data_IF_497277215922
#
_entry.id   IF_497277215922
#
_cell.length_a   1.000
_cell.length_b   1.000
_cell.length_c   1.000
_cell.angle_alpha   90.00
_cell.angle_beta   90.00
_cell.angle_gamma   90.00
#
_symmetry.space_group_name_H-M   'P 1'
#
loop_
_entity.id
_entity.type
_entity.pdbx_description
1 polymer ?
#
# COMPACT_ATOMS: atom_id res chain seq x y z
N UNK A 1 -33.05 11.03 -7.67
CA UNK A 1 -33.00 11.47 -6.24
C UNK A 1 -31.78 10.88 -5.53
N UNK A 2 -32.26 9.33 -5.62
CA UNK A 2 -30.47 8.66 -5.11
C UNK A 2 -29.47 8.87 -5.57
N UNK A 3 -29.74 9.05 -7.32
CA UNK A 3 -28.61 8.77 -8.01
C UNK A 3 -27.72 10.68 -8.22
N UNK A 4 -28.59 11.14 -7.84
CA UNK A 4 -27.81 12.83 -7.39
C UNK A 4 -26.96 13.26 -6.19
N UNK A 5 -27.39 12.09 -4.66
CA UNK A 5 -27.18 11.95 -4.12
C UNK A 5 -25.54 10.77 -3.84
N UNK A 6 -25.88 9.69 -4.53
CA UNK A 6 -24.80 8.79 -4.92
C UNK A 6 -23.32 9.72 -6.08
N UNK A 7 -24.04 10.54 -6.92
CA UNK A 7 -22.76 11.04 -7.45
C UNK A 7 -22.33 12.12 -6.90
N UNK A 8 -22.92 12.23 -5.82
CA UNK A 8 -21.99 13.52 -5.33
C UNK A 8 -21.00 13.36 -4.23
N UNK A 9 -20.96 11.88 -3.91
CA UNK A 9 -20.14 11.00 -2.87
C UNK A 9 -18.75 10.79 -3.56
N UNK A 10 -17.71 10.88 -2.71
CA UNK A 10 -16.36 10.56 -2.87
C UNK A 10 -16.40 8.99 -2.94
N UNK A 11 -17.31 8.28 -2.55
CA UNK A 11 -17.17 6.81 -2.38
C UNK A 11 -17.57 6.16 -4.17
N UNK A 12 -16.88 5.49 -4.30
CA UNK A 12 -17.66 4.56 -5.39
C UNK A 12 -18.71 4.01 -5.25
N UNK A 13 -19.97 3.65 -5.71
CA UNK A 13 -20.98 2.76 -5.27
C UNK A 13 -21.46 2.40 -6.64
N UNK A 14 -21.49 0.57 -6.82
CA UNK A 14 -21.72 -0.10 -7.50
C UNK A 14 -23.22 -1.05 -6.52
N UNK A 15 -24.34 -0.63 -8.03
CA UNK A 15 -25.75 -2.23 -7.50
C UNK A 15 -25.66 -3.00 -8.20
N UNK A 16 -25.81 -4.50 -7.77
CA UNK A 16 -25.92 -5.83 -8.38
C UNK A 16 -27.00 -6.29 -8.16
N UNK A 17 -27.91 -6.98 -9.04
CA UNK A 17 -28.82 -7.40 -8.84
C UNK A 17 -29.06 -8.84 -8.11
N UNK A 18 -29.99 -9.79 -8.05
CA UNK A 18 -29.63 -11.15 -7.58
C UNK A 18 -28.48 -11.77 -7.85
N UNK A 19 -28.76 -11.76 -9.25
CA UNK A 19 -27.36 -12.26 -9.80
C UNK A 19 -26.07 -12.24 -9.86
N UNK A 20 -25.99 -10.92 -9.15
CA UNK A 20 -24.71 -10.67 -9.27
C UNK A 20 -24.25 -9.18 -10.58
N UNK A 21 -25.17 -9.36 -11.30
CA UNK A 21 -24.94 -8.58 -12.38
C UNK A 21 -24.96 -6.94 -12.11
N UNK A 22 -24.29 -6.70 -12.50
CA UNK A 22 -24.68 -4.86 -12.57
C UNK A 22 -25.31 -4.06 -12.99
N UNK A 23 -26.12 -3.62 -12.00
CA UNK A 23 -27.41 -2.82 -11.99
C UNK A 23 -27.01 -1.01 -11.97
N UNK A 24 -26.20 -0.82 -11.57
CA UNK A 24 -26.11 0.40 -10.84
C UNK A 24 -24.61 0.82 -10.42
N UNK A 25 -24.33 2.13 -11.34
CA UNK A 25 -23.10 2.41 -10.87
C UNK A 25 -22.89 4.39 -11.31
N UNK A 26 -22.49 4.43 -10.10
CA UNK A 26 -22.00 5.83 -9.71
C UNK A 26 -21.48 6.51 -10.59
N UNK A 27 -20.90 8.33 -10.36
CA UNK A 27 -19.58 8.87 -11.25
C UNK A 27 -18.81 8.14 -10.61
N UNK A 28 -18.19 8.21 -8.86
CA UNK A 28 -17.13 7.84 -8.26
C UNK A 28 -16.91 6.54 -9.07
N UNK A 29 -17.50 5.49 -9.30
CA UNK A 29 -17.69 3.94 -9.72
C UNK A 29 -16.52 4.30 -10.89
N UNK A 30 -17.24 4.74 -11.35
CA UNK A 30 -16.93 4.64 -12.39
C UNK A 30 -15.45 5.68 -13.30
N UNK A 31 -15.12 6.70 -12.52
CA UNK A 31 -13.67 7.39 -12.50
C UNK A 31 -13.01 6.28 -11.55
N UNK A 32 -13.39 5.73 -10.45
CA UNK A 32 -12.31 4.73 -10.17
C UNK A 32 -11.79 3.30 -10.72
N UNK A 33 -12.97 2.88 -10.97
CA UNK A 33 -12.72 1.82 -11.67
C UNK A 33 -12.27 2.17 -12.97
N UNK A 34 -12.30 3.03 -13.70
CA UNK A 34 -12.01 3.19 -15.21
C UNK A 34 -13.09 2.79 -15.76
N UNK A 35 -14.27 2.84 -15.31
CA UNK A 35 -15.75 2.14 -16.21
C UNK A 35 -15.88 2.48 -17.98
N UNK A 36 -16.13 1.07 -18.32
CA UNK A 36 -16.55 1.44 -20.01
C UNK A 36 -18.12 1.06 -19.87
N UNK A 37 -18.90 1.52 -20.42
CA UNK A 37 -20.66 1.20 -20.76
C UNK A 37 -20.63 -0.41 -21.44
N UNK A 38 -19.50 -0.44 -21.25
CA UNK A 38 -19.74 -2.30 -22.33
C UNK A 38 -20.14 -2.93 -21.15
N UNK A 39 -19.47 -2.43 -19.65
CA UNK A 39 -19.31 -3.37 -18.36
C UNK A 39 -20.57 -3.18 -17.73
N UNK A 40 -21.96 -2.67 -18.12
CA UNK A 40 -23.33 -2.38 -17.89
C UNK A 40 -23.50 -3.74 -18.05
N UNK A 41 -24.70 -4.31 -17.20
CA UNK A 41 -25.13 -5.71 -16.84
C UNK A 41 -24.76 -6.83 -17.28
N UNK A 42 -22.66 -6.90 -17.07
CA UNK A 42 -22.36 -7.78 -16.89
C UNK A 42 -21.84 -8.14 -15.71
N UNK A 43 -21.64 -9.42 -15.08
CA UNK A 43 -21.50 -10.37 -13.93
C UNK A 43 -20.27 -9.08 -13.40
N UNK A 44 -19.95 -9.06 -12.03
CA UNK A 44 -19.42 -8.08 -11.10
C UNK A 44 -17.82 -8.59 -11.32
N UNK A 45 -18.27 -9.80 -11.19
CA UNK A 45 -17.02 -10.99 -11.35
C UNK A 45 -15.75 -11.30 -12.64
N UNK A 46 -16.69 -10.69 -13.63
CA UNK A 46 -16.44 -10.19 -14.85
C UNK A 46 -15.72 -9.04 -15.29
N UNK A 47 -16.76 -7.56 -14.98
CA UNK A 47 -16.76 -6.58 -15.34
C UNK A 47 -15.06 -6.07 -14.40
N UNK A 48 -15.68 -6.74 -13.17
CA UNK A 48 -13.73 -6.00 -11.99
C UNK A 48 -13.79 -7.35 -11.60
N UNK A 49 -12.54 -8.31 -12.28
CA UNK A 49 -12.55 -9.41 -11.64
C UNK A 49 -11.86 -9.65 -9.91
N UNK A 50 -11.26 -8.06 -10.10
CA UNK A 50 -10.68 -8.01 -8.68
C UNK A 50 -11.29 -7.72 -7.41
N UNK A 51 -12.49 -7.65 -7.76
CA UNK A 51 -13.76 -7.79 -6.71
C UNK A 51 -14.40 -9.75 -6.64
N UNK A 52 -13.77 -10.26 -7.39
CA UNK A 52 -14.46 -11.29 -7.30
C UNK A 52 -14.47 -12.12 -5.97
N UNK A 53 -13.31 -12.35 -5.31
CA UNK A 53 -12.87 -12.55 -4.02
C UNK A 53 -13.82 -12.30 -3.13
N UNK A 54 -13.93 -10.67 -2.79
CA UNK A 54 -15.41 -10.23 -1.79
C UNK A 54 -16.44 -10.75 -1.89
N UNK A 55 -16.50 -10.72 -3.79
CA UNK A 55 -18.45 -11.42 -3.80
C UNK A 55 -18.42 -12.85 -3.16
N UNK A 56 -17.61 -13.11 -3.29
CA UNK A 56 -17.86 -14.75 -3.36
C UNK A 56 -18.00 -15.00 -1.22
N UNK A 57 -17.16 -13.96 -0.83
CA UNK A 57 -17.21 -13.82 0.40
C UNK A 57 -18.13 -13.81 0.96
N UNK A 58 -18.81 -13.08 0.57
CA UNK A 58 -19.99 -12.02 1.28
C UNK A 58 -21.32 -13.65 0.97
N UNK A 59 -21.21 -13.90 0.03
CA UNK A 59 -22.12 -15.33 -0.41
C UNK A 59 -21.86 -16.22 0.58
N UNK A 60 -20.88 -16.25 1.21
CA UNK A 60 -20.53 -17.36 2.35
C UNK A 60 -20.80 -16.81 3.47
N UNK A 61 -20.95 -15.35 3.95
CA UNK A 61 -21.03 -14.76 4.90
C UNK A 61 -22.15 -14.89 5.44
N UNK A 62 -22.21 -15.16 7.18
CA UNK A 62 -23.37 -14.78 7.86
C UNK A 62 -23.86 -13.73 7.97
N UNK A 63 -22.94 -12.66 8.13
CA UNK A 63 -23.54 -11.36 8.40
C UNK A 63 -24.10 -10.53 6.99
N UNK A 64 -23.89 -11.13 6.23
CA UNK A 64 -24.05 -10.62 4.82
C UNK A 64 -23.20 -9.09 4.52
N UNK A 65 -22.10 -9.12 5.15
CA UNK A 65 -21.28 -7.97 5.06
C UNK A 65 -19.70 -8.09 4.92
N UNK A 66 -19.23 -8.16 4.29
CA UNK A 66 -17.37 -8.01 4.06
C UNK A 66 -16.92 -6.69 3.75
N UNK A 67 -15.48 -6.42 3.95
CA UNK A 67 -14.74 -5.50 3.96
C UNK A 67 -13.70 -6.17 4.06
N UNK A 68 -12.61 -5.47 2.80
CA UNK A 68 -11.19 -5.89 2.85
C UNK A 68 -10.57 -4.70 2.03
N UNK A 69 -9.61 -4.97 1.74
CA UNK A 69 -8.53 -3.82 0.83
C UNK A 69 -8.34 -4.50 -0.71
N UNK A 70 -8.45 -4.32 -1.64
CA UNK A 70 -8.32 -4.95 -2.81
C UNK A 70 -7.26 -3.71 -3.48
N UNK A 71 -6.43 -4.36 -4.51
CA UNK A 71 -5.42 -3.71 -5.13
C UNK A 71 -6.11 -3.85 -6.54
N UNK A 72 -6.48 -2.37 -7.27
CA UNK A 72 -6.61 -2.71 -8.85
C UNK A 72 -5.37 -1.64 -9.89
N UNK A 73 -5.40 -2.41 -10.70
CA UNK A 73 -4.64 -1.24 -11.54
C UNK A 73 -5.62 -0.35 -12.67
N UNK A 74 -4.85 0.66 -12.25
CA UNK A 74 -5.55 1.83 -13.88
C UNK A 74 -5.07 2.85 -13.82
N UNK A 75 -4.86 2.74 -15.63
CA UNK A 75 -4.13 3.64 -16.50
C UNK A 75 -2.09 3.30 -15.89
N UNK A 76 -2.35 2.23 -15.73
CA UNK A 76 -0.88 1.73 -15.47
C UNK A 76 -0.17 1.89 -13.97
N UNK A 77 -1.34 2.44 -12.90
CA UNK A 77 -1.09 2.56 -11.81
C UNK A 77 -2.00 1.56 -10.97
N UNK A 78 -1.17 1.20 -9.69
CA UNK A 78 -1.74 0.14 -9.24
C UNK A 78 -2.55 1.31 -7.85
N UNK A 79 -3.64 0.63 -7.34
CA UNK A 79 -4.60 1.64 -6.29
C UNK A 79 -4.51 0.86 -5.32
N UNK A 80 -4.70 1.39 -4.30
CA UNK A 80 -5.58 0.24 -3.09
C UNK A 80 -7.12 0.87 -2.52
N UNK A 81 -8.01 0.06 -3.50
CA UNK A 81 -9.50 0.21 -2.53
C UNK A 81 -9.66 -0.49 -1.13
N UNK A 82 -10.32 0.88 -0.26
CA UNK A 82 -11.20 -0.12 0.29
C UNK A 82 -12.53 -0.39 0.30
N UNK A 83 -13.19 -1.47 -0.10
CA UNK A 83 -14.13 -2.50 -0.66
C UNK A 83 -14.76 -2.65 0.80
N UNK A 84 -15.74 -2.11 0.56
CA UNK A 84 -17.64 -3.36 1.46
C UNK A 84 -18.60 -3.49 0.46
N UNK A 85 -18.91 -4.80 0.90
CA UNK A 85 -20.02 -5.64 0.12
C UNK A 85 -21.00 -5.89 0.96
N UNK A 86 -22.14 -6.01 0.77
CA UNK A 86 -23.14 -5.28 1.49
C UNK A 86 -24.10 -6.55 0.79
N UNK A 87 -25.02 -7.73 1.00
CA UNK A 87 -26.54 -8.01 0.68
C UNK A 87 -27.51 -6.92 1.01
N UNK A 88 -28.50 -6.79 -0.18
CA UNK A 88 -29.21 -6.28 0.01
C UNK A 88 -30.70 -7.08 0.41
N UNK A 89 -31.46 -7.13 1.33
CA UNK A 89 -32.47 -8.34 1.26
C UNK A 89 -33.85 -7.57 1.27
N UNK A 90 -34.82 -8.63 0.48
CA UNK A 90 -36.04 -7.84 0.66
C UNK A 90 -37.04 -8.22 1.66
N UNK A 91 -37.96 -7.81 2.07
CA UNK A 91 -39.32 -7.80 3.00
C UNK A 91 -39.21 -9.54 3.34
N UNK A 92 -39.06 -10.43 2.20
CA UNK A 92 -39.18 -11.97 2.98
C UNK A 92 -38.04 -12.79 3.05
N UNK A 93 -36.56 -11.58 2.93
CA UNK A 93 -35.38 -12.22 3.51
C UNK A 93 -34.98 -12.85 2.32
N UNK A 94 -35.59 -12.55 1.08
CA UNK A 94 -34.44 -12.79 -0.09
C UNK A 94 -33.77 -11.63 -0.40
N UNK A 95 -32.63 -12.41 -1.02
CA UNK A 95 -31.58 -11.81 -1.66
C UNK A 95 -32.24 -10.82 -2.87
N UNK A 96 -32.35 -9.47 -2.80
CA UNK A 96 -32.71 -8.92 -3.90
C UNK A 96 -31.46 -8.29 -4.56
N UNK A 97 -30.70 -8.23 -4.13
CA UNK A 97 -29.15 -7.80 -4.77
C UNK A 97 -28.24 -7.44 -3.82
N UNK A 98 -27.13 -7.02 -4.58
CA UNK A 98 -25.64 -6.52 -3.50
C UNK A 98 -25.14 -4.88 -3.93
N UNK A 99 -24.70 -4.25 -2.61
CA UNK A 99 -23.94 -3.41 -2.41
C UNK A 99 -22.35 -3.18 -2.50
N UNK A 100 -21.87 -2.32 -3.52
CA UNK A 100 -20.25 -2.25 -3.49
C UNK A 100 -20.25 -0.82 -2.99
N UNK A 101 -19.57 -0.73 -1.81
CA UNK A 101 -19.10 0.19 -2.08
C UNK A 101 -17.51 0.49 -1.45
N UNK A 102 -16.49 1.57 -2.42
CA UNK A 102 -15.17 1.32 -2.30
C UNK A 102 -14.43 2.66 -2.15
N UNK A 103 -13.61 2.84 -1.29
CA UNK A 103 -12.78 4.17 -1.15
C UNK A 103 -11.90 3.76 -2.08
N UNK A 104 -10.78 5.04 -2.56
CA UNK A 104 -9.55 5.19 -2.69
C UNK A 104 -8.81 5.11 -1.70
N UNK A 105 -8.26 4.13 -0.81
CA UNK A 105 -7.08 4.89 0.12
C UNK A 105 -5.27 4.54 -0.44
N UNK A 106 -5.33 4.92 -1.51
CA UNK A 106 -3.74 4.75 -2.11
C UNK A 106 -3.05 5.90 -0.97
N UNK A 107 -3.10 6.91 -0.86
CA UNK A 107 -2.21 8.31 -0.17
C UNK A 107 -2.15 7.88 1.27
N UNK A 108 -3.67 7.26 1.57
CA UNK A 108 -3.32 6.80 3.46
C UNK A 108 -2.41 5.52 3.34
N UNK A 109 -2.49 4.33 2.48
CA UNK A 109 -1.62 3.48 2.54
C UNK A 109 -0.48 3.36 2.40
N UNK A 110 0.04 4.85 1.67
CA UNK A 110 1.29 5.07 1.20
C UNK A 110 1.69 5.87 2.10
N UNK A 111 1.07 7.13 3.08
CA UNK A 111 1.64 7.57 4.27
C UNK A 111 1.62 6.74 5.32
N UNK A 112 0.85 5.74 5.71
CA UNK A 112 1.00 4.46 6.88
C UNK A 112 2.11 4.02 6.69
N UNK A 113 2.60 3.71 5.13
CA UNK A 113 3.94 2.93 4.63
C UNK A 113 5.16 3.77 4.84
N UNK A 114 4.93 5.04 4.44
CA UNK A 114 6.02 5.48 4.83
C UNK A 114 6.50 5.90 6.05
N UNK A 115 5.36 6.01 7.10
CA UNK A 115 5.44 6.55 8.59
C UNK A 115 5.92 5.09 8.84
N UNK A 116 5.85 3.91 9.03
CA UNK A 116 6.55 2.79 9.23
C UNK A 116 7.73 2.61 9.14
N UNK A 117 8.21 3.09 7.30
CA UNK A 117 9.54 2.55 7.13
C UNK A 117 10.35 3.81 7.68
N UNK A 118 9.96 5.48 7.97
CA UNK A 118 10.44 6.13 8.88
C UNK A 118 11.28 5.27 9.96
N UNK A 119 10.28 5.34 10.64
CA UNK A 119 10.74 4.24 11.84
C UNK A 119 11.61 3.06 11.86
N UNK A 120 11.47 2.02 11.22
CA UNK A 120 12.38 1.08 10.92
C UNK A 120 13.90 1.96 10.04
N UNK A 121 13.67 3.00 9.34
CA UNK A 121 15.14 3.59 8.81
C UNK A 121 15.58 4.36 9.97
N UNK A 122 15.55 4.91 11.08
CA UNK A 122 15.99 5.22 12.06
C UNK A 122 16.75 4.20 12.67
N UNK A 123 15.77 3.28 13.23
CA UNK A 123 16.67 2.37 13.93
C UNK A 123 17.56 1.31 13.28
N UNK A 124 17.40 1.67 11.70
CA UNK A 124 18.07 0.90 11.34
C UNK A 124 19.77 1.63 11.26
N UNK A 125 19.36 2.95 11.04
CA UNK A 125 20.74 3.90 11.07
C UNK A 125 21.44 3.88 12.70
N UNK A 126 20.46 3.75 13.67
CA UNK A 126 21.27 3.58 15.43
C UNK A 126 21.93 1.98 15.09
N UNK A 127 21.40 0.76 14.46
CA UNK A 127 22.06 -0.29 14.58
C UNK A 127 23.24 -0.21 14.03
N UNK A 128 23.28 0.42 12.39
CA UNK A 128 24.44 0.75 11.32
C UNK A 128 26.19 1.22 12.62
N UNK A 129 25.21 2.73 13.15
CA UNK A 129 25.80 3.61 13.47
C UNK A 129 27.36 3.02 15.18
N UNK A 130 26.42 1.50 15.78
CA UNK A 130 26.78 1.10 16.77
C UNK A 130 27.78 0.48 16.87
N UNK A 131 28.28 -0.32 15.44
CA UNK A 131 28.91 -0.68 14.84
C UNK A 131 30.69 -0.57 14.34
N UNK A 132 29.82 0.53 13.70
CA UNK A 132 30.78 1.95 12.73
C UNK A 132 31.53 2.71 13.82
N UNK A 133 30.87 3.21 15.09
CA UNK A 133 31.76 3.93 15.92
C UNK A 133 32.93 3.14 16.24
N UNK A 134 33.07 1.62 17.11
CA UNK A 134 34.01 1.18 17.32
C UNK A 134 35.08 0.86 16.32
N UNK A 135 34.84 0.45 15.05
CA UNK A 135 35.40 0.82 13.95
C UNK A 135 36.13 1.83 13.48
N UNK A 136 35.60 2.61 13.51
CA UNK A 136 36.01 4.25 13.84
C UNK A 136 37.66 4.72 14.28
N UNK A 137 36.79 4.34 16.17
CA UNK A 137 37.82 4.69 17.16
C UNK A 137 38.69 4.04 16.88
N UNK A 138 39.18 2.14 16.84
CA UNK A 138 40.33 1.66 16.36
C UNK A 138 41.54 2.08 14.97
N UNK A 139 40.85 2.90 13.89
CA UNK A 139 41.12 3.23 12.85
C UNK A 139 42.30 4.23 13.35
N UNK A 140 41.37 5.12 14.19
CA UNK A 140 42.24 6.24 14.89
C UNK A 140 43.41 6.27 16.05
N UNK A 141 43.21 4.95 16.66
CA UNK A 141 44.09 4.22 17.55
C UNK A 141 44.99 3.91 16.59
N UNK A 142 44.92 3.04 15.47
CA UNK A 142 46.31 2.41 14.80
C UNK A 142 46.74 3.52 13.88
N UNK A 143 45.84 4.43 13.50
CA UNK A 143 46.81 5.75 13.19
C UNK A 143 47.61 6.56 13.85
N UNK A 144 47.59 6.47 14.94
CA UNK A 144 48.37 7.64 16.67
C UNK A 144 49.49 6.36 16.96
N UNK A 145 48.54 5.20 17.23
CA UNK A 145 50.01 4.59 17.91
C UNK A 145 51.31 4.13 16.69
N UNK A 146 50.71 4.05 15.64
CA UNK A 146 51.92 3.35 14.70
C UNK A 146 52.42 4.12 13.74
N UNK A 147 51.79 5.70 13.86
CA UNK A 147 52.47 6.94 12.30
C UNK A 147 54.18 7.04 13.58
N UNK A 148 54.20 7.15 14.56
CA UNK A 148 55.32 7.37 15.40
C UNK A 148 56.78 6.68 14.96
N UNK A 149 56.28 5.06 14.61
CA UNK A 149 56.79 4.16 14.81
C UNK A 149 57.33 3.38 13.37
N UNK A 150 56.35 4.19 12.40
CA UNK A 150 57.13 3.91 10.95
C UNK A 150 57.57 4.56 10.38
N UNK A 151 58.57 4.59 8.99
CA UNK A 151 59.34 5.48 8.47
C UNK A 151 58.01 6.48 7.92
N UNK A 152 58.27 7.34 7.33
CA UNK A 152 57.75 8.52 7.02
C UNK A 152 56.83 8.28 6.04
N UNK A 153 57.48 7.49 5.11
CA UNK A 153 56.48 7.00 3.68
C UNK A 153 55.80 6.18 4.20
N UNK A 154 55.93 5.24 4.96
CA UNK A 154 55.41 4.23 5.35
C UNK A 154 53.80 4.84 6.25
N UNK A 155 53.98 5.58 7.36
CA UNK A 155 53.11 6.40 8.12
C UNK A 155 52.34 7.44 7.45
N UNK A 156 52.26 7.84 6.21
CA UNK A 156 51.77 8.00 5.53
C UNK A 156 50.79 7.53 4.53
N UNK A 157 51.00 6.22 4.17
CA UNK A 157 50.40 5.50 3.31
C UNK A 157 49.15 5.01 4.52
N UNK A 158 49.71 4.61 6.20
CA UNK A 158 49.10 4.46 6.88
C UNK A 158 47.62 5.14 7.36
N UNK A 159 48.45 6.44 7.56
CA UNK A 159 47.60 7.90 7.54
C UNK A 159 46.28 8.12 6.40
N UNK A 160 46.70 7.41 4.95
CA UNK A 160 45.84 7.33 4.28
C UNK A 160 45.01 6.43 4.13
N UNK A 161 45.13 5.41 4.55
CA UNK A 161 44.32 4.41 4.66
C UNK A 161 43.63 4.52 5.48
N UNK A 162 43.46 4.96 7.22
CA UNK A 162 43.02 5.04 8.29
C UNK A 162 42.10 6.48 8.07
N UNK A 163 42.33 7.26 7.26
CA UNK A 163 41.90 8.51 7.03
C UNK A 163 40.34 7.93 6.12
N UNK A 164 40.65 6.96 5.11
CA UNK A 164 39.36 6.13 4.12
C UNK A 164 39.09 5.61 5.09
N UNK A 165 39.25 4.57 6.11
CA UNK A 165 38.40 4.25 7.10
C UNK A 165 37.06 5.19 7.68
N UNK A 166 38.17 6.24 8.19
CA UNK A 166 36.97 7.00 9.21
C UNK A 166 35.95 7.70 8.52
N UNK A 167 36.76 8.05 7.09
CA UNK A 167 35.37 9.07 6.08
C UNK A 167 34.52 8.34 6.15
N UNK A 168 34.72 6.61 5.08
CA UNK A 168 33.63 5.56 5.09
C UNK A 168 32.54 5.53 6.41
N UNK A 169 32.94 5.12 7.51
CA UNK A 169 32.17 4.95 8.76
C UNK A 169 31.62 6.53 9.40
N UNK A 170 31.79 7.56 8.80
CA UNK A 170 30.97 8.70 9.23
C UNK A 170 29.67 8.80 8.74
#
# INVERSE_FOLDING_TARGET
>A
MFDSVLSSVSSGVVGLDAEGRVAFVNRSAERLLDWESTKDTLELRVAVPEFGPIFEAVLQSSSGIVQDEVKVTRAGHLENLLVRMSVREGENGQIEGYVVAFDDVTDLVSAQRMAAWGDVARRIAHEIKNPLTPIQLSAERIKRKFSRELPEADASKLSELTDVIVRQTN
#
